data_IF_291859452752
#
_entry.id   IF_291859452752
#
_cell.length_a   1.000
_cell.length_b   1.000
_cell.length_c   1.000
_cell.angle_alpha   90.00
_cell.angle_beta   90.00
_cell.angle_gamma   90.00
#
_symmetry.space_group_name_H-M   'P 1'
#
loop_
_entity.id
_entity.type
_entity.pdbx_description
1 polymer ?
#
# COMPACT_ATOMS: atom_id res chain seq x y z
N UNK A 1 -4.03 3.14 -24.08
CA UNK A 1 -2.59 2.92 -23.97
C UNK A 1 -2.45 1.45 -23.08
N UNK A 2 -2.29 2.02 -21.41
CA UNK A 2 -2.23 0.68 -20.74
C UNK A 2 -2.72 -0.43 -21.01
N UNK A 3 -4.23 0.30 -21.12
CA UNK A 3 -4.93 -0.84 -20.78
C UNK A 3 -5.36 -2.25 -22.32
N UNK A 4 -4.69 -1.59 -23.15
CA UNK A 4 -4.45 -2.14 -24.41
C UNK A 4 -3.35 -3.00 -24.67
N UNK A 5 -2.25 -2.68 -23.69
CA UNK A 5 -0.80 -3.14 -23.36
C UNK A 5 -1.54 -4.44 -22.21
N UNK A 6 -2.03 -4.06 -21.61
CA UNK A 6 -2.15 -5.31 -20.57
C UNK A 6 -3.25 -6.17 -21.06
N UNK A 7 -4.06 -5.94 -22.00
CA UNK A 7 -4.92 -7.10 -22.69
C UNK A 7 -4.08 -8.28 -23.60
N UNK A 8 -2.52 -7.27 -24.37
CA UNK A 8 -2.05 -8.33 -25.05
C UNK A 8 -0.89 -9.27 -24.66
N UNK A 9 -1.02 -9.05 -23.34
CA UNK A 9 -0.25 -9.56 -22.60
C UNK A 9 -1.19 -11.00 -21.80
N UNK A 10 -2.32 -10.77 -21.81
CA UNK A 10 -3.29 -11.69 -21.13
C UNK A 10 -2.84 -11.36 -19.03
N UNK A 11 -3.11 -9.85 -19.20
CA UNK A 11 -2.95 -9.30 -18.00
C UNK A 11 -4.50 -8.30 -17.62
N UNK A 12 -4.61 -8.22 -16.53
CA UNK A 12 -5.52 -7.41 -15.98
C UNK A 12 -5.23 -6.42 -16.02
N UNK A 13 -6.24 -5.15 -16.24
CA UNK A 13 -5.60 -3.95 -15.57
C UNK A 13 -6.77 -3.00 -15.35
N UNK A 14 -6.08 -2.53 -13.75
CA UNK A 14 -7.00 -1.91 -12.62
C UNK A 14 -6.63 -0.48 -12.49
N UNK A 15 -7.96 0.43 -12.35
CA UNK A 15 -7.27 1.78 -11.91
C UNK A 15 -8.40 2.01 -10.51
N UNK A 16 -8.27 2.53 -9.55
CA UNK A 16 -8.98 3.68 -8.81
C UNK A 16 -9.98 4.83 -9.15
N UNK A 17 -10.75 5.53 -8.39
CA UNK A 17 -11.14 6.91 -8.53
C UNK A 17 -10.58 7.76 -8.68
N UNK A 18 -10.33 8.36 -9.41
CA UNK A 18 -9.79 10.05 -9.16
C UNK A 18 -8.96 10.48 -8.09
N UNK A 19 -10.13 10.64 -6.85
CA UNK A 19 -9.85 11.04 -5.52
C UNK A 19 -8.75 10.32 -5.23
N UNK A 20 -8.68 8.75 -5.12
CA UNK A 20 -7.78 7.93 -4.54
C UNK A 20 -6.45 7.48 -5.10
N UNK A 21 -6.53 8.06 -6.44
CA UNK A 21 -5.34 8.09 -7.85
C UNK A 21 -3.91 8.87 -6.97
N UNK A 22 -4.13 10.08 -6.87
CA UNK A 22 -2.69 11.21 -6.47
C UNK A 22 -2.77 11.12 -4.85
N UNK A 23 -1.92 11.84 -3.95
CA UNK A 23 -1.82 11.55 -2.91
C UNK A 23 -2.63 12.05 -1.67
N UNK A 24 -2.93 10.95 -0.90
CA UNK A 24 -4.45 11.65 -0.20
C UNK A 24 -4.45 10.32 1.48
N UNK A 25 -4.93 11.02 2.26
CA UNK A 25 -4.63 10.57 3.47
C UNK A 25 -5.69 9.18 3.40
N UNK A 26 -6.53 8.90 2.51
CA UNK A 26 -7.21 6.99 2.70
C UNK A 26 -6.57 6.24 2.49
N UNK A 27 -5.31 6.41 1.62
CA UNK A 27 -4.64 5.40 1.43
C UNK A 27 -3.23 4.98 2.28
N UNK A 28 -3.03 6.29 3.48
CA UNK A 28 -2.18 5.72 4.31
C UNK A 28 -2.60 5.74 5.63
N UNK A 29 -4.02 5.91 5.75
CA UNK A 29 -5.21 5.18 7.07
C UNK A 29 -5.32 3.94 6.38
N UNK A 30 -5.44 3.57 5.31
CA UNK A 30 -6.24 2.05 4.89
C UNK A 30 -4.61 1.24 5.37
N UNK A 31 -3.79 1.55 4.97
CA UNK A 31 -2.37 0.42 5.22
C UNK A 31 -2.11 0.54 6.63
N UNK A 32 -2.65 1.54 7.31
CA UNK A 32 -2.63 1.73 8.60
C UNK A 32 -3.71 0.66 9.57
N UNK A 33 -4.54 0.51 8.69
CA UNK A 33 -5.41 -0.42 9.31
C UNK A 33 -5.05 -1.79 8.84
N UNK A 34 -4.40 -1.89 7.63
CA UNK A 34 -4.25 -3.62 7.40
C UNK A 34 -2.84 -3.84 8.58
N UNK A 35 -1.57 -2.61 8.81
CA UNK A 35 -0.27 -2.91 9.92
C UNK A 35 -1.09 -3.82 11.12
N UNK A 36 -1.94 -2.33 11.58
CA UNK A 36 -2.32 -2.27 12.89
C UNK A 36 -3.62 -3.97 13.34
N UNK A 37 -4.22 -4.33 12.14
CA UNK A 37 -4.78 -5.30 12.08
C UNK A 37 -4.23 -6.81 12.04
N UNK A 38 -2.74 -6.89 11.82
CA UNK A 38 -1.88 -7.80 12.22
C UNK A 38 -0.82 -7.21 13.11
N UNK A 39 -1.30 -6.51 14.04
CA UNK A 39 -0.12 -6.33 15.30
C UNK A 39 0.96 -5.30 15.20
N UNK A 40 1.05 -4.88 13.82
CA UNK A 40 2.21 -4.24 13.45
C UNK A 40 1.36 -2.27 14.44
N UNK A 41 2.52 -2.42 15.15
CA UNK A 41 2.03 -0.56 16.08
C UNK A 41 3.66 -0.42 16.31
N UNK A 42 3.59 1.38 16.36
CA UNK A 42 5.13 1.92 16.24
C UNK A 42 4.79 2.81 17.70
N UNK A 43 5.68 2.94 18.57
CA UNK A 43 5.88 3.61 19.81
C UNK A 43 6.21 4.83 19.44
N UNK A 44 5.68 5.89 20.06
CA UNK A 44 5.78 7.71 19.57
C UNK A 44 7.21 8.13 19.53
N UNK A 45 8.22 7.36 20.65
CA UNK A 45 9.61 7.56 20.53
C UNK A 45 10.77 6.72 19.33
N UNK A 46 9.63 5.72 18.53
CA UNK A 46 10.28 5.41 17.56
C UNK A 46 9.25 5.73 16.13
N UNK A 47 8.86 6.82 15.81
CA UNK A 47 7.98 7.57 15.22
C UNK A 47 8.66 8.72 14.40
N UNK A 48 9.82 8.17 13.85
CA UNK A 48 10.89 9.39 13.45
C UNK A 48 10.15 9.64 11.70
N UNK A 49 10.72 10.67 10.90
CA UNK A 49 10.40 10.53 9.66
C UNK A 49 11.79 9.62 9.28
N UNK A 50 11.19 8.92 8.18
CA UNK A 50 12.29 8.43 7.37
C UNK A 50 12.21 8.99 5.84
N UNK A 51 13.10 9.67 5.52
CA UNK A 51 12.90 10.45 4.80
C UNK A 51 13.48 9.85 3.06
N UNK A 52 14.69 8.75 3.27
CA UNK A 52 14.31 7.64 2.34
C UNK A 52 14.21 6.23 2.81
N UNK A 53 13.07 5.97 3.44
CA UNK A 53 12.15 4.85 3.31
C UNK A 53 12.10 3.84 1.82
N UNK A 54 13.03 3.06 2.16
CA UNK A 54 13.34 2.03 0.31
C UNK A 54 11.52 1.49 0.74
N UNK A 55 11.16 0.68 -0.43
CA UNK A 55 9.84 0.28 -0.40
C UNK A 55 10.60 -1.73 -0.39
N UNK A 56 11.18 -1.87 -0.26
CA UNK A 56 11.59 -3.14 0.27
C UNK A 56 11.91 -3.46 1.82
N UNK A 57 11.98 -2.00 2.29
CA UNK A 57 12.75 -2.46 3.78
C UNK A 57 10.90 -2.35 4.26
N UNK A 58 9.60 -2.37 3.96
CA UNK A 58 8.65 -1.49 4.23
C UNK A 58 7.36 -3.08 4.64
N UNK A 59 7.53 -3.42 6.19
CA UNK A 59 6.63 -4.86 6.41
C UNK A 59 5.51 -4.74 5.93
N UNK A 60 4.80 -5.75 5.12
CA UNK A 60 3.95 -6.51 4.48
C UNK A 60 3.02 -7.47 5.47
N UNK A 61 2.43 -7.22 6.39
CA UNK A 61 2.29 -8.55 7.11
C UNK A 61 1.16 -9.51 7.13
N UNK A 62 0.14 -8.33 6.06
CA UNK A 62 -1.22 -8.74 5.83
C UNK A 62 -1.18 -9.63 4.52
N UNK A 63 -0.65 -9.37 3.89
CA UNK A 63 0.29 -10.54 2.68
C UNK A 63 0.28 -11.56 3.29
N UNK A 64 1.58 -11.68 4.06
CA UNK A 64 1.78 -12.78 4.78
C UNK A 64 1.06 -13.75 5.52
N UNK A 65 -0.14 -13.04 5.79
CA UNK A 65 -1.22 -13.17 7.15
C UNK A 65 -1.90 -13.88 6.00
N UNK A 66 -2.48 -13.44 5.10
CA UNK A 66 -3.87 -13.76 3.97
C UNK A 66 -5.02 -12.96 4.65
N UNK A 67 -4.52 -11.58 4.98
CA UNK A 67 -6.12 -10.82 5.70
C UNK A 67 -6.53 -10.27 4.22
N UNK A 68 -6.77 -10.63 3.28
CA UNK A 68 -7.53 -10.91 2.07
C UNK A 68 -6.88 -12.03 0.68
#
# INVERSE_FOLDING_TARGET
>A
MLRSMASEHGAEFHVVPKQYALDNGAMIAWTGVLAYKCGLTLPIERSYVRLRWRLDEAPVPWVERGIF
#
